data_IF_709450821945
#
_entry.id   IF_709450821945
#
_cell.length_a   1.000
_cell.length_b   1.000
_cell.length_c   1.000
_cell.angle_alpha   90.00
_cell.angle_beta   90.00
_cell.angle_gamma   90.00
#
_symmetry.space_group_name_H-M   'P 1'
#
loop_
_entity.id
_entity.type
_entity.pdbx_description
1 polymer ?
#
# COMPACT_ATOMS: atom_id res chain seq x y z
N UNK A 1 -23.91 -3.02 10.64
CA UNK A 1 -22.91 -3.52 8.88
C UNK A 1 -22.17 -2.50 9.16
N UNK A 2 -20.92 -2.31 8.40
CA UNK A 2 -20.41 -0.80 8.26
C UNK A 2 -19.28 -0.77 7.14
N UNK A 3 -19.10 -0.11 5.95
CA UNK A 3 -18.00 -0.02 4.75
C UNK A 3 -17.03 0.10 5.78
N UNK A 4 -15.78 -1.03 5.44
CA UNK A 4 -14.31 -0.85 5.60
C UNK A 4 -13.40 -1.03 4.63
N UNK A 5 -12.29 -0.44 4.23
CA UNK A 5 -11.45 -0.88 3.51
C UNK A 5 -10.95 -2.55 4.01
N UNK A 6 -10.90 -3.00 2.97
CA UNK A 6 -10.22 -4.73 3.04
C UNK A 6 -9.09 -4.60 2.40
N UNK A 7 -9.16 -4.00 1.26
CA UNK A 7 -7.65 -4.21 0.35
C UNK A 7 -6.98 -2.27 0.14
N UNK A 8 -6.13 -1.64 0.13
CA UNK A 8 -6.34 -0.08 -0.90
C UNK A 8 -4.88 -0.26 -1.43
N UNK A 9 -4.43 0.47 -2.30
CA UNK A 9 -3.09 0.73 -3.21
C UNK A 9 -2.96 2.19 -3.06
N UNK A 10 -2.41 2.86 -2.54
CA UNK A 10 -1.46 4.39 -2.77
C UNK A 10 -1.49 4.95 -4.46
N UNK A 11 -1.94 5.71 -4.74
CA UNK A 11 -2.02 6.32 -6.34
C UNK A 11 -0.89 7.53 -6.12
N UNK A 12 -0.37 7.26 -7.26
CA UNK A 12 0.40 7.85 -7.86
C UNK A 12 0.74 8.50 -9.33
N UNK A 13 1.55 9.22 -10.29
CA UNK A 13 1.63 9.07 -11.22
C UNK A 13 2.34 8.49 -11.73
N UNK A 14 2.24 7.65 -13.04
CA UNK A 14 2.90 6.45 -13.44
C UNK A 14 2.91 6.38 -14.88
N UNK A 15 4.35 6.58 -14.95
CA UNK A 15 4.39 6.59 -16.97
C UNK A 15 5.08 5.28 -17.74
N UNK A 16 5.04 5.34 -18.71
CA UNK A 16 5.20 3.93 -20.04
C UNK A 16 4.00 3.14 -20.57
N UNK A 17 2.80 3.43 -19.72
CA UNK A 17 1.40 2.93 -20.20
C UNK A 17 1.19 3.59 -21.56
N UNK A 18 1.00 2.95 -22.36
CA UNK A 18 -0.24 3.59 -23.37
C UNK A 18 -1.83 2.30 -23.82
N UNK A 19 -2.94 2.11 -23.85
CA UNK A 19 -3.97 1.77 -23.97
C UNK A 19 -4.84 2.17 -25.17
N UNK A 20 -5.08 0.66 -26.09
CA UNK A 20 -5.93 1.34 -27.00
C UNK A 20 -6.89 0.53 -27.08
N UNK A 21 -7.75 0.55 -26.41
CA UNK A 21 -9.08 -0.17 -26.22
C UNK A 21 -8.96 -1.85 -25.46
N UNK A 22 -8.34 -1.04 -24.45
CA UNK A 22 -7.54 -2.59 -23.73
C UNK A 22 -8.56 -3.25 -22.83
N UNK A 23 -8.13 -4.52 -22.07
CA UNK A 23 -9.10 -4.68 -20.94
C UNK A 23 -7.62 -4.83 -19.91
N UNK A 24 -8.00 -4.00 -18.70
CA UNK A 24 -6.90 -3.78 -17.15
C UNK A 24 -7.41 -5.24 -16.59
N UNK A 25 -6.76 -5.94 -16.03
CA UNK A 25 -6.99 -6.58 -15.20
C UNK A 25 -6.59 -6.90 -13.98
N UNK A 26 -6.40 -6.45 -12.70
CA UNK A 26 -5.71 -5.89 -11.54
C UNK A 26 -6.21 -7.02 -10.74
N UNK A 27 -4.72 -7.31 -9.83
CA UNK A 27 -5.40 -8.69 -9.27
C UNK A 27 -5.23 -8.15 -6.81
N UNK A 28 -6.15 -8.24 -6.46
CA UNK A 28 -6.27 -7.42 -5.00
C UNK A 28 -6.08 -8.66 -4.38
N UNK A 29 -5.17 -9.17 -3.07
CA UNK A 29 -5.10 -9.73 -2.12
C UNK A 29 -6.02 -8.88 -1.27
N UNK A 30 -7.02 -9.34 -0.93
CA UNK A 30 -7.92 -9.03 0.25
C UNK A 30 -7.43 -9.57 1.79
N UNK A 31 -7.76 -8.63 2.56
CA UNK A 31 -7.74 -8.65 4.34
C UNK A 31 -8.61 -9.93 5.07
N UNK A 32 -9.47 -9.18 5.01
CA UNK A 32 -10.84 -9.51 5.35
C UNK A 32 -12.64 -9.99 4.14
N UNK A 33 -12.79 -10.76 4.43
CA UNK A 33 -13.66 -11.65 3.62
C UNK A 33 -15.63 -10.76 3.66
N UNK A 34 -16.31 -11.07 3.00
CA UNK A 34 -17.55 -10.39 3.21
C UNK A 34 -18.52 -11.22 2.15
N UNK A 35 -19.54 -10.61 1.98
CA UNK A 35 -20.97 -10.99 1.28
C UNK A 35 -21.28 -9.86 0.70
N UNK A 36 -20.81 -8.47 0.29
CA UNK A 36 -20.94 -7.70 -0.12
C UNK A 36 -19.83 -6.75 -0.32
N UNK A 37 -19.17 -6.02 -1.12
CA UNK A 37 -18.19 -5.15 -1.48
C UNK A 37 -18.35 -4.12 -2.58
N UNK A 38 -17.87 -2.95 -3.32
CA UNK A 38 -17.24 -1.64 -3.81
C UNK A 38 -15.70 -1.62 -4.02
N UNK A 39 -15.64 -1.51 -5.58
CA UNK A 39 -14.52 -1.15 -5.63
C UNK A 39 -14.19 0.68 -6.03
N UNK A 40 -13.15 1.23 -5.66
CA UNK A 40 -12.46 2.40 -5.85
C UNK A 40 -11.63 2.63 -7.14
N UNK A 41 -11.81 3.31 -8.41
CA UNK A 41 -10.90 3.50 -9.72
C UNK A 41 -10.50 4.87 -9.49
N UNK A 42 -9.17 4.97 -9.49
CA UNK A 42 -8.76 6.25 -8.85
C UNK A 42 -8.07 6.92 -10.45
N UNK A 43 -8.47 8.72 -10.95
CA UNK A 43 -8.03 9.04 -11.91
C UNK A 43 -7.27 10.07 -10.78
N UNK A 44 -6.80 9.84 -10.30
CA UNK A 44 -6.17 11.22 -9.21
C UNK A 44 -5.09 12.01 -10.14
N UNK A 45 -4.11 11.60 -10.30
CA UNK A 45 -3.04 12.03 -11.45
C UNK A 45 -3.12 12.33 -12.61
N UNK A 46 -4.51 11.69 -13.59
CA UNK A 46 -4.81 12.14 -14.59
C UNK A 46 -5.02 13.63 -14.90
N UNK A 47 -4.69 13.82 -15.76
CA UNK A 47 -4.85 15.41 -16.42
C UNK A 47 -6.01 15.74 -17.51
N UNK A 48 -6.57 14.37 -18.45
CA UNK A 48 -7.83 14.32 -18.42
C UNK A 48 -9.02 13.23 -18.04
N UNK A 49 -10.39 12.94 -18.47
CA UNK A 49 -11.45 12.49 -17.99
C UNK A 49 -11.34 10.66 -18.55
N UNK A 50 -10.83 10.05 -17.51
CA UNK A 50 -10.26 8.64 -17.56
C UNK A 50 -12.07 8.20 -18.01
N UNK A 51 -12.47 7.09 -19.12
CA UNK A 51 -13.60 6.51 -19.40
C UNK A 51 -13.24 4.78 -18.79
N UNK A 52 -14.48 4.41 -18.19
CA UNK A 52 -14.59 2.75 -18.18
C UNK A 52 -15.62 2.71 -18.71
N UNK A 53 -15.27 1.71 -19.98
CA UNK A 53 -16.73 1.20 -21.09
C UNK A 53 -16.99 0.08 -19.98
N UNK A 54 -16.51 -0.65 -19.35
CA UNK A 54 -17.18 -2.06 -18.69
C UNK A 54 -16.04 -2.28 -17.16
N UNK A 55 -16.49 -3.01 -16.17
CA UNK A 55 -16.05 -3.29 -15.49
C UNK A 55 -16.91 -4.60 -14.40
N UNK A 56 -15.65 -5.36 -14.20
CA UNK A 56 -15.80 -6.46 -13.29
C UNK A 56 -15.22 -6.93 -12.46
N UNK A 57 -15.88 -7.97 -11.30
CA UNK A 57 -15.12 -8.27 -10.14
C UNK A 57 -15.55 -9.86 -9.67
N UNK A 58 -14.18 -10.57 -9.44
CA UNK A 58 -14.27 -12.26 -9.69
C UNK A 58 -13.15 -12.63 -8.54
N UNK A 59 -13.74 -13.56 -8.05
CA UNK A 59 -12.65 -14.59 -7.43
C UNK A 59 -11.62 -15.17 -8.27
N UNK A 60 -10.10 -14.94 -7.70
CA UNK A 60 -9.10 -15.01 -8.72
C UNK A 60 -9.03 -16.97 -8.72
N UNK A 61 -8.40 -17.52 -9.86
CA UNK A 61 -8.34 -18.98 -9.45
C UNK A 61 -6.71 -19.04 -9.86
N UNK A 62 -6.13 -18.60 -10.85
CA UNK A 62 -4.67 -19.05 -11.28
C UNK A 62 -4.06 -17.79 -11.80
N UNK A 63 -2.90 -17.53 -11.95
CA UNK A 63 -2.71 -16.29 -12.72
C UNK A 63 -3.61 -15.54 -13.27
N UNK A 64 -4.17 -14.86 -14.73
CA UNK A 64 -5.15 -14.09 -15.15
C UNK A 64 -6.38 -14.64 -14.77
N UNK A 65 -6.87 -15.87 -14.81
CA UNK A 65 -7.83 -16.30 -14.61
C UNK A 65 -8.57 -16.10 -13.51
N UNK A 66 -10.04 -16.17 -13.63
CA UNK A 66 -11.29 -16.00 -13.17
C UNK A 66 -12.11 -17.70 -12.80
N UNK A 67 -12.87 -17.12 -11.59
CA UNK A 67 -13.65 -18.23 -11.49
C UNK A 67 -15.11 -17.61 -11.93
N UNK A 68 -15.77 -17.99 -13.13
CA UNK A 68 -16.84 -17.51 -13.83
C UNK A 68 -17.91 -17.69 -13.10
N UNK A 69 -18.62 -18.52 -11.97
CA UNK A 69 -19.26 -18.78 -11.15
C UNK A 69 -19.19 -17.18 -10.26
N UNK A 70 -18.19 -16.41 -9.58
CA UNK A 70 -18.44 -15.71 -9.05
C UNK A 70 -18.29 -14.13 -9.54
N UNK A 71 -18.53 -14.47 -11.16
CA UNK A 71 -18.08 -13.19 -11.67
C UNK A 71 -19.52 -12.26 -11.59
N UNK A 72 -19.19 -10.95 -11.50
CA UNK A 72 -20.23 -9.82 -11.06
C UNK A 72 -19.91 -8.57 -11.73
N UNK A 73 -20.77 -7.54 -12.41
CA UNK A 73 -20.71 -5.97 -13.25
C UNK A 73 -20.39 -5.33 -12.21
N UNK A 74 -19.84 -4.44 -12.12
CA UNK A 74 -19.45 -3.82 -10.98
C UNK A 74 -20.91 -1.87 -12.36
N UNK A 75 -21.26 -1.90 -11.38
CA UNK A 75 -21.75 -0.17 -12.07
C UNK A 75 -21.87 0.93 -11.17
N UNK A 76 -21.94 2.03 -11.65
CA UNK A 76 -21.84 3.34 -10.77
C UNK A 76 -23.13 4.10 -11.33
N UNK A 77 -23.60 4.47 -10.47
CA UNK A 77 -25.20 5.02 -10.23
C UNK A 77 -25.78 4.20 -11.25
N UNK A 78 -25.83 2.84 -10.76
CA UNK A 78 -26.97 2.05 -12.03
C UNK A 78 -26.14 1.70 -13.13
N UNK A 79 -24.89 2.63 -13.43
CA UNK A 79 -24.47 2.08 -15.44
C UNK A 79 -23.50 1.42 -15.09
N UNK A 80 -22.89 0.63 -16.42
CA UNK A 80 -21.97 -0.16 -16.67
C UNK A 80 -20.78 0.81 -16.79
N UNK A 81 -20.83 1.72 -17.48
CA UNK A 81 -20.32 3.14 -18.03
C UNK A 81 -19.99 3.96 -16.96
N UNK A 82 -18.80 4.38 -16.95
CA UNK A 82 -18.28 5.55 -15.94
C UNK A 82 -17.30 6.39 -16.84
N UNK A 83 -17.50 7.78 -16.12
CA UNK A 83 -16.53 8.82 -16.74
C UNK A 83 -15.77 9.65 -15.61
N UNK A 84 -14.52 9.10 -15.10
CA UNK A 84 -14.19 9.65 -13.80
C UNK A 84 -12.61 11.29 -14.22
N UNK A 85 -13.63 12.36 -13.77
CA UNK A 85 -12.83 13.39 -13.75
C UNK A 85 -11.14 13.37 -13.94
N UNK A 86 -10.30 14.50 -14.00
CA UNK A 86 -9.08 14.79 -13.54
C UNK A 86 -8.71 14.83 -12.26
N UNK A 87 -7.96 14.07 -11.43
CA UNK A 87 -7.92 14.42 -10.34
C UNK A 87 -8.83 13.81 -9.36
N UNK A 88 -9.91 12.73 -9.69
CA UNK A 88 -10.99 12.52 -9.25
C UNK A 88 -10.74 10.70 -8.65
N UNK A 89 -12.07 10.12 -8.29
CA UNK A 89 -11.93 8.65 -7.84
C UNK A 89 -13.43 8.45 -8.39
N UNK A 90 -13.47 7.60 -8.50
CA UNK A 90 -15.26 6.43 -8.78
C UNK A 90 -15.14 5.27 -7.68
N UNK A 91 -16.50 5.35 -6.59
CA UNK A 91 -16.67 4.07 -6.08
C UNK A 91 -17.88 3.71 -6.77
N UNK A 92 -17.68 2.51 -7.17
CA UNK A 92 -18.87 1.53 -7.67
C UNK A 92 -20.15 1.33 -6.90
N UNK A 93 -20.77 1.11 -7.28
CA UNK A 93 -21.72 1.01 -6.36
C UNK A 93 -21.81 -0.75 -5.83
N UNK A 94 -22.64 -1.22 -5.05
CA UNK A 94 -22.59 -2.40 -3.89
C UNK A 94 -22.98 -3.47 -4.98
N UNK A 95 -21.96 -4.30 -4.80
CA UNK A 95 -22.03 -5.74 -5.57
C UNK A 95 -22.11 -6.88 -4.21
N UNK A 96 -22.79 -7.94 -5.13
CA UNK A 96 -23.28 -9.34 -4.00
C UNK A 96 -22.10 -9.82 -4.45
N UNK A 97 -21.30 -10.21 -3.53
CA UNK A 97 -20.05 -11.40 -3.97
C UNK A 97 -19.58 -11.43 -2.84
N UNK A 98 -20.02 -13.22 -2.34
CA UNK A 98 -19.14 -13.92 -0.96
C UNK A 98 -17.95 -14.36 -1.72
N UNK A 99 -17.03 -13.94 -0.47
CA UNK A 99 -15.48 -13.96 -0.48
C UNK A 99 -14.92 -14.32 0.79
N UNK A 100 -13.73 -14.72 1.27
CA UNK A 100 -13.23 -15.59 2.41
C UNK A 100 -12.08 -14.11 2.62
N UNK A 101 -11.64 -14.16 3.78
CA UNK A 101 -10.52 -13.39 4.30
C UNK A 101 -9.47 -14.31 2.92
N UNK A 102 -7.82 -13.39 3.15
CA UNK A 102 -6.45 -13.74 2.94
C UNK A 102 -6.87 -14.40 1.19
N UNK A 103 -8.01 -13.98 0.05
CA UNK A 103 -7.88 -14.50 -1.27
C UNK A 103 -7.95 -13.13 -1.74
N UNK A 104 -7.58 -13.82 -2.99
CA UNK A 104 -7.35 -12.78 -4.28
C UNK A 104 -8.50 -12.17 -4.91
N UNK A 105 -9.07 -11.17 -5.34
CA UNK A 105 -9.99 -10.97 -6.31
C UNK A 105 -9.30 -10.15 -7.30
N UNK A 106 -10.00 -10.45 -8.53
CA UNK A 106 -9.75 -9.80 -9.50
C UNK A 106 -10.51 -8.66 -10.23
N UNK A 107 -10.22 -7.47 -10.01
CA UNK A 107 -10.83 -6.35 -10.59
C UNK A 107 -10.73 -6.61 -12.42
N UNK A 108 -11.69 -6.06 -13.35
CA UNK A 108 -11.23 -6.37 -15.04
C UNK A 108 -12.10 -4.97 -14.99
N UNK A 109 -11.49 -4.34 -15.86
CA UNK A 109 -12.15 -3.28 -16.32
C UNK A 109 -11.57 -2.54 -18.06
N UNK A 110 -12.62 -2.29 -19.04
CA UNK A 110 -12.22 -2.27 -20.36
C UNK A 110 -11.86 -0.36 -20.30
N UNK A 111 -10.85 -0.24 -20.86
CA UNK A 111 -10.70 1.19 -21.19
C UNK A 111 -10.73 1.47 -22.83
N UNK A 112 -11.89 2.18 -23.06
CA UNK A 112 -12.50 2.32 -24.67
C UNK A 112 -11.48 3.39 -25.57
N UNK A 113 -10.75 4.23 -25.12
CA UNK A 113 -10.32 5.42 -25.41
C UNK A 113 -8.81 5.39 -25.67
N UNK A 114 -8.08 5.68 -26.73
CA UNK A 114 -6.76 5.69 -26.76
C UNK A 114 -6.09 6.66 -25.67
N UNK A 115 -5.35 5.74 -24.92
CA UNK A 115 -4.69 6.50 -23.76
C UNK A 115 -2.57 6.72 -24.36
N UNK A 116 -2.69 7.51 -24.78
CA UNK A 116 -1.28 8.10 -25.11
C UNK A 116 -0.30 8.73 -24.22
N UNK A 117 0.95 8.74 -24.35
CA UNK A 117 1.73 9.23 -24.50
C UNK A 117 1.53 11.09 -23.65
N UNK A 118 1.32 11.33 -22.77
CA UNK A 118 1.10 13.16 -22.04
C UNK A 118 -0.22 12.55 -21.53
N UNK A 119 -1.01 11.36 -21.33
CA UNK A 119 -2.19 11.13 -20.66
C UNK A 119 -1.12 10.93 -19.06
N UNK A 120 -1.59 11.42 -18.12
CA UNK A 120 -1.13 10.72 -16.86
C UNK A 120 -1.56 9.61 -16.08
N UNK A 121 -1.25 8.56 -16.10
CA UNK A 121 -1.99 7.51 -16.18
C UNK A 121 -1.50 7.39 -14.47
N UNK A 122 -2.40 7.25 -13.79
CA UNK A 122 -2.72 7.34 -12.30
C UNK A 122 -2.93 5.56 -12.25
N UNK A 123 -1.46 5.05 -11.15
CA UNK A 123 -1.04 3.87 -10.72
C UNK A 123 -0.13 3.65 -9.43
N UNK A 124 0.13 3.01 -9.00
CA UNK A 124 1.06 2.33 -8.23
C UNK A 124 2.19 1.12 -8.73
N UNK A 125 3.59 1.47 -8.90
CA UNK A 125 4.64 0.73 -9.32
C UNK A 125 4.85 -0.26 -8.31
N UNK A 126 5.60 -1.14 -8.85
CA UNK A 126 6.48 -1.84 -7.91
C UNK A 126 5.61 -2.75 -7.37
N UNK A 127 4.41 -2.95 -7.09
CA UNK A 127 3.59 -3.61 -6.08
C UNK A 127 3.83 -4.94 -5.41
N UNK A 128 4.57 -6.11 -5.73
CA UNK A 128 4.84 -7.27 -5.91
C UNK A 128 3.82 -8.03 -6.49
N UNK A 129 2.79 -7.90 -6.81
CA UNK A 129 1.72 -8.31 -7.86
C UNK A 129 1.73 -8.16 -8.90
N UNK A 130 1.47 -9.64 -9.76
CA UNK A 130 1.39 -9.77 -11.19
C UNK A 130 -0.26 -9.06 -11.31
N UNK A 131 0.01 -8.11 -12.48
CA UNK A 131 -0.93 -7.68 -13.33
C UNK A 131 -1.53 -8.13 -14.47
N UNK A 132 -2.27 -7.72 -15.20
CA UNK A 132 -2.48 -8.23 -16.67
C UNK A 132 -3.08 -7.04 -17.66
N UNK A 133 -2.80 -6.87 -19.03
CA UNK A 133 -2.96 -6.23 -19.96
C UNK A 133 -3.60 -7.16 -21.10
N UNK A 134 -4.97 -6.78 -21.56
CA UNK A 134 -5.06 -7.79 -22.56
C UNK A 134 -4.66 -7.23 -24.24
N UNK A 135 -5.05 -8.15 -25.20
CA UNK A 135 -4.71 -7.81 -26.19
C UNK A 135 -5.93 -6.56 -26.31
N UNK A 136 -5.78 -6.24 -27.46
CA UNK A 136 -7.21 -4.92 -27.90
C UNK A 136 -8.59 -6.11 -27.60
N UNK A 137 -9.53 -5.49 -27.13
CA UNK A 137 -10.80 -5.95 -26.86
C UNK A 137 -11.67 -5.64 -25.47
N UNK A 138 -12.43 -5.89 -25.59
CA UNK A 138 -13.41 -5.90 -23.70
C UNK A 138 -13.55 -7.48 -23.67
N UNK A 139 -12.76 -7.72 -22.55
CA UNK A 139 -12.38 -9.20 -22.20
C UNK A 139 -12.88 -8.99 -20.40
N UNK A 140 -13.87 -8.19 -19.85
CA UNK A 140 -14.18 -8.36 -18.73
C UNK A 140 -14.47 -9.03 -18.52
N UNK A 141 -15.73 -10.18 -18.69
CA UNK A 141 -16.11 -11.36 -18.67
C UNK A 141 -15.16 -12.61 -18.87
N UNK A 142 -14.40 -12.53 -19.83
CA UNK A 142 -13.69 -13.46 -20.58
C UNK A 142 -13.10 -14.52 -18.73
N UNK A 143 -13.31 -15.41 -18.66
CA UNK A 143 -12.72 -16.36 -17.79
C UNK A 143 -11.31 -16.57 -18.03
N UNK A 144 -10.72 -16.63 -18.77
CA UNK A 144 -9.40 -16.56 -19.55
C UNK A 144 -8.94 -15.31 -20.65
N UNK A 145 -7.80 -14.42 -19.27
CA UNK A 145 -7.51 -12.91 -20.49
C UNK A 145 -6.61 -13.40 -21.84
N UNK A 146 -7.12 -12.90 -22.79
CA UNK A 146 -5.93 -12.60 -23.65
C UNK A 146 -5.07 -11.50 -23.12
N UNK A 147 -4.20 -11.99 -22.87
CA UNK A 147 -3.07 -11.72 -22.01
C UNK A 147 -1.95 -10.93 -22.85
N UNK A 148 -1.60 -9.47 -23.08
CA UNK A 148 -0.79 -9.25 -23.72
C UNK A 148 0.79 -8.99 -23.21
N UNK A 149 0.49 -8.41 -22.07
CA UNK A 149 1.37 -8.07 -21.07
C UNK A 149 1.18 -8.15 -19.73
N UNK A 150 2.40 -8.74 -19.05
CA UNK A 150 2.10 -8.17 -17.69
C UNK A 150 2.45 -7.05 -17.09
N UNK A 151 2.38 -6.98 -15.68
CA UNK A 151 3.17 -5.96 -14.95
C UNK A 151 2.86 -5.50 -13.57
N UNK A 152 4.15 -5.25 -12.68
CA UNK A 152 3.76 -5.42 -11.54
C UNK A 152 3.23 -4.06 -10.76
N UNK A 153 2.34 -3.06 -11.61
CA UNK A 153 1.92 -1.76 -11.32
C UNK A 153 0.61 -1.93 -11.36
N UNK A 154 -0.49 -1.59 -10.40
CA UNK A 154 -1.77 -1.28 -9.87
C UNK A 154 -2.00 -0.33 -10.65
N UNK A 155 -2.95 -0.68 -11.92
CA UNK A 155 -3.55 0.79 -12.86
C UNK A 155 -5.00 1.30 -12.17
N UNK A 156 -4.73 2.47 -11.97
CA UNK A 156 -6.59 2.86 -11.80
C UNK A 156 -7.04 2.11 -10.67
N UNK A 157 -6.80 0.98 -9.66
CA UNK A 157 -7.67 0.33 -8.87
C UNK A 157 -7.57 1.26 -7.53
N UNK A 158 -7.70 1.79 -6.62
CA UNK A 158 -7.09 2.22 -5.64
C UNK A 158 -8.17 1.33 -4.07
N UNK A 159 -8.90 1.27 -4.20
CA UNK A 159 -9.54 0.08 -3.25
C UNK A 159 -10.15 -0.37 -3.52
N UNK A 160 -10.91 -1.36 -2.07
CA UNK A 160 -11.90 -2.33 -2.25
C UNK A 160 -12.69 -2.34 -0.79
N UNK A 161 -13.30 -2.04 -0.43
CA UNK A 161 -14.54 -1.61 0.24
C UNK A 161 -15.50 -2.77 0.74
N UNK A 162 -15.56 -3.41 2.23
CA UNK A 162 -16.10 -4.35 2.78
C UNK A 162 -17.15 -4.43 3.46
N UNK A 163 -18.74 -4.91 3.46
CA UNK A 163 -19.47 -4.25 4.45
C UNK A 163 -19.10 -5.63 5.63
N UNK A 164 -18.67 -5.22 6.29
CA UNK A 164 -18.08 -5.73 7.33
C UNK A 164 -19.62 -5.95 8.67
N UNK A 165 -18.56 -6.95 9.66
CA UNK A 165 -19.40 -7.08 10.67
C UNK A 165 -19.15 -5.82 11.47
N UNK A 166 -20.56 -5.65 12.23
CA UNK A 166 -20.50 -4.37 13.81
C UNK A 166 -19.18 -4.27 14.48
N UNK A 167 -18.10 -3.45 14.59
CA UNK A 167 -17.37 -3.30 15.86
C UNK A 167 -15.86 -3.85 14.90
N UNK A 168 -15.94 -4.17 13.45
CA UNK A 168 -14.69 -4.12 12.50
C UNK A 168 -14.58 -2.86 12.11
N UNK A 169 -13.00 -2.54 12.11
CA UNK A 169 -11.98 -1.49 11.92
C UNK A 169 -11.42 -1.59 11.17
N UNK A 170 -10.36 -0.57 9.99
CA UNK A 170 -9.61 -0.66 9.17
C UNK A 170 -8.28 -0.06 10.23
N UNK A 171 -7.16 -0.94 9.75
CA UNK A 171 -6.15 -0.18 9.81
C UNK A 171 -5.48 0.06 8.49
N UNK A 172 -4.76 1.09 8.45
CA UNK A 172 -3.75 1.83 7.72
C UNK A 172 -2.79 1.85 7.76
N UNK A 173 -1.78 1.14 6.68
CA UNK A 173 -0.58 1.04 7.07
C UNK A 173 0.45 2.50 5.87
N UNK A 174 0.54 3.14 7.02
CA UNK A 174 1.88 4.59 5.67
C UNK A 174 2.72 4.33 5.84
N UNK A 175 3.61 4.28 4.75
CA UNK A 175 4.82 3.85 4.79
C UNK A 175 5.48 4.35 3.51
N UNK A 176 7.31 3.96 3.07
CA UNK A 176 7.58 3.88 2.23
C UNK A 176 7.96 2.61 1.16
N UNK A 177 9.01 2.35 1.06
CA UNK A 177 9.49 0.87 0.65
C UNK A 177 8.86 -0.11 1.52
N UNK A 178 9.85 0.49 2.92
CA UNK A 178 9.53 -0.99 3.66
C UNK A 178 8.38 -0.96 4.04
N UNK A 179 7.21 -0.88 4.36
CA UNK A 179 5.84 -0.87 4.50
C UNK A 179 5.12 -0.90 2.96
N UNK A 180 5.56 -0.82 1.51
CA UNK A 180 5.24 -0.83 0.31
C UNK A 180 5.66 -2.55 0.58
N UNK A 181 6.74 -2.57 0.82
CA UNK A 181 7.81 -4.08 0.90
C UNK A 181 7.85 -4.09 -0.45
N UNK A 182 8.84 -3.22 -0.61
CA UNK A 182 9.60 -3.67 -2.33
C UNK A 182 10.48 -4.78 -2.25
N UNK A 183 10.67 -5.82 -3.25
CA UNK A 183 11.77 -6.94 -2.82
C UNK A 183 11.28 -8.17 -2.46
N UNK A 184 9.82 -8.22 -1.87
CA UNK A 184 9.28 -9.44 -1.32
C UNK A 184 9.02 -9.98 -2.53
N UNK A 185 9.22 -11.50 -2.41
CA UNK A 185 8.72 -12.48 -3.43
C UNK A 185 7.07 -11.73 -4.03
N UNK A 186 7.39 -11.86 -5.29
CA UNK A 186 6.22 -11.40 -6.43
C UNK A 186 4.82 -12.40 -6.47
N UNK A 187 3.68 -11.73 -6.09
CA UNK A 187 2.59 -12.73 -6.17
C UNK A 187 2.33 -13.91 -4.95
N UNK A 188 3.18 -13.36 -3.31
CA UNK A 188 3.42 -14.48 -2.46
C UNK A 188 2.40 -13.62 -1.55
N UNK A 189 2.31 -12.59 -1.24
CA UNK A 189 1.80 -11.46 -0.42
C UNK A 189 2.52 -11.72 1.12
N UNK A 190 3.78 -11.95 1.02
CA UNK A 190 4.80 -11.69 2.23
C UNK A 190 4.97 -10.17 2.39
N UNK A 191 4.47 -9.47 1.96
CA UNK A 191 3.87 -7.91 2.92
C UNK A 191 3.89 -7.94 4.48
N UNK A 192 4.98 -7.29 5.08
CA UNK A 192 4.39 -7.25 6.58
C UNK A 192 2.73 -6.73 7.01
N UNK A 193 1.84 -5.84 6.09
CA UNK A 193 1.05 -5.70 6.13
C UNK A 193 0.22 -6.80 5.84
N UNK A 194 0.24 -7.77 5.18
CA UNK A 194 -0.34 -9.37 4.73
C UNK A 194 -0.05 -10.06 5.77
N UNK A 195 0.94 -9.80 7.00
CA UNK A 195 1.44 -10.64 7.77
C UNK A 195 0.32 -10.06 9.04
N UNK A 196 0.21 -9.18 9.02
CA UNK A 196 -0.96 -8.77 10.11
C UNK A 196 -2.00 -9.14 9.82
N UNK A 197 -2.48 -8.74 8.83
CA UNK A 197 -4.08 -9.20 8.20
C UNK A 197 -3.90 -10.56 8.90
N UNK A 198 -2.76 -11.82 8.07
CA UNK A 198 -2.96 -13.31 8.91
C UNK A 198 -3.35 -13.36 10.16
N UNK A 199 -2.55 -12.29 11.06
CA UNK A 199 -2.24 -12.98 12.35
C UNK A 199 -3.60 -12.00 13.10
N UNK A 200 -4.32 -11.03 12.66
CA UNK A 200 -5.73 -10.64 12.96
C UNK A 200 -6.51 -11.90 12.58
N UNK A 201 -6.80 -12.65 11.85
CA UNK A 201 -7.46 -13.70 11.34
C UNK A 201 -7.41 -14.49 11.79
N UNK A 202 -6.11 -15.17 12.03
CA UNK A 202 -5.87 -16.60 13.28
C UNK A 202 -6.21 -16.00 14.78
N UNK A 203 -5.93 -14.72 14.98
CA UNK A 203 -6.44 -14.10 16.51
C UNK A 203 -8.28 -14.10 16.71
N UNK A 204 -8.86 -13.86 15.23
CA UNK A 204 -10.01 -13.74 15.34
C UNK A 204 -10.62 -15.56 15.45
N UNK A 205 -10.23 -16.18 14.80
CA UNK A 205 -10.68 -18.17 14.37
C UNK A 205 -10.85 -18.39 15.79
N UNK A 206 -9.01 -18.27 16.76
CA UNK A 206 -9.21 -18.65 17.77
C UNK A 206 -9.39 -18.00 18.95
N UNK A 207 -9.63 -16.87 19.34
CA UNK A 207 -10.36 -16.10 20.46
C UNK A 207 -11.25 -15.48 20.22
N UNK A 208 -11.91 -15.14 19.21
CA UNK A 208 -12.90 -14.38 18.40
C UNK A 208 -12.50 -12.65 18.82
N UNK A 209 -11.21 -12.63 18.55
CA UNK A 209 -10.59 -11.17 18.55
C UNK A 209 -11.31 -10.72 17.49
N UNK A 210 -11.20 -8.65 18.01
CA UNK A 210 -11.57 -8.37 16.62
C UNK A 210 -11.01 -8.33 15.40
N UNK A 211 -11.84 -8.48 14.47
CA UNK A 211 -11.64 -8.46 12.48
C UNK A 211 -10.90 -6.58 12.64
N UNK A 212 -10.18 -6.69 11.81
CA UNK A 212 -10.02 -4.99 11.30
C UNK A 212 -9.11 -5.34 9.80
N UNK A 213 -9.77 -5.09 8.95
CA UNK A 213 -8.92 -4.86 7.23
C UNK A 213 -7.88 -4.24 7.37
N UNK A 214 -7.45 -4.39 6.73
CA UNK A 214 -5.69 -4.38 6.51
C UNK A 214 -5.68 -3.27 4.96
N UNK A 215 -5.24 -2.18 5.02
CA UNK A 215 -5.04 -1.27 4.04
C UNK A 215 -3.71 -0.40 3.54
N UNK A 216 -2.91 -1.21 2.83
CA UNK A 216 -1.43 -1.15 2.41
C UNK A 216 -1.47 0.34 2.19
N UNK A 217 -0.88 1.48 2.38
CA UNK A 217 -0.46 2.85 1.61
C UNK A 217 0.82 3.39 2.14
N UNK A 218 1.78 2.22 1.66
CA UNK A 218 2.73 1.90 1.63
C UNK A 218 3.62 2.67 0.46
N UNK A 219 4.48 3.43 -0.24
CA UNK A 219 4.76 3.38 -1.63
C UNK A 219 6.46 3.68 -1.42
N UNK A 220 7.09 3.24 -2.47
CA UNK A 220 8.47 3.12 -3.01
C UNK A 220 9.25 4.82 -2.83
N UNK A 221 10.42 5.00 -1.81
CA UNK A 221 10.60 6.53 -2.02
C UNK A 221 10.26 7.54 -1.43
N UNK A 222 8.73 6.98 -0.67
CA UNK A 222 7.97 8.44 0.19
C UNK A 222 8.87 8.72 1.14
N UNK A 223 8.62 10.09 1.60
CA UNK A 223 9.14 10.82 2.36
C UNK A 223 7.64 11.36 3.23
N UNK A 224 8.64 11.83 4.67
CA UNK A 224 7.47 12.34 5.26
C UNK A 224 7.09 14.28 5.29
N UNK A 225 8.21 14.98 4.81
CA UNK A 225 8.45 16.21 4.14
C UNK A 225 8.31 16.70 2.66
N UNK A 226 9.76 16.18 2.36
CA UNK A 226 9.74 16.50 1.02
C UNK A 226 9.00 15.87 -0.15
N UNK A 227 8.68 16.29 -0.97
CA UNK A 227 7.67 15.71 -2.13
C UNK A 227 8.54 14.35 -2.87
N UNK A 228 7.92 13.46 -2.78
CA UNK A 228 8.07 12.23 -3.49
C UNK A 228 7.18 11.57 -4.48
N UNK A 229 7.38 10.46 -4.91
CA UNK A 229 6.61 9.81 -5.57
C UNK A 229 4.63 9.86 -4.94
N UNK A 230 4.11 10.61 -5.91
CA UNK A 230 2.46 10.04 -5.02
C UNK A 230 2.70 11.71 -4.28
N UNK A 231 3.81 12.73 -3.54
CA UNK A 231 3.31 13.27 -2.68
C UNK A 231 3.94 13.18 -1.63
N UNK A 232 4.27 14.11 -0.49
CA UNK A 232 4.87 13.89 0.64
C UNK A 232 4.35 13.25 1.56
N UNK A 233 4.54 12.20 2.20
CA UNK A 233 3.40 11.72 3.69
C UNK A 233 2.63 12.69 4.18
N UNK A 234 2.60 13.81 4.79
CA UNK A 234 2.10 15.13 5.09
C UNK A 234 1.37 16.01 4.12
N UNK A 235 1.73 15.93 2.67
CA UNK A 235 0.73 16.46 2.03
C UNK A 235 -0.62 14.84 1.38
N UNK A 236 0.14 13.86 1.42
CA UNK A 236 -0.77 12.46 0.81
C UNK A 236 -1.67 12.37 2.24
N UNK A 237 -1.20 12.70 3.50
CA UNK A 237 -2.26 12.06 4.89
C UNK A 237 -3.32 12.00 4.84
N UNK A 238 -4.44 13.05 4.14
CA UNK A 238 -5.67 13.16 4.08
C UNK A 238 -6.51 12.08 3.45
N UNK A 239 -5.88 12.44 1.95
CA UNK A 239 -6.31 11.09 1.09
C UNK A 239 -6.16 9.14 1.68
N UNK A 240 -4.58 9.39 1.76
CA UNK A 240 -4.42 7.65 2.29
C UNK A 240 -4.44 6.98 3.57
N UNK A 241 -4.80 8.23 4.27
CA UNK A 241 -5.60 8.09 5.84
C UNK A 241 -6.84 7.90 6.07
N UNK A 242 -7.34 9.31 6.36
CA UNK A 242 -7.93 9.81 7.09
C UNK A 242 -9.66 9.86 6.24
N UNK A 243 -9.70 9.56 4.52
CA UNK A 243 -10.55 8.77 3.69
C UNK A 243 -10.57 7.74 3.65
N UNK A 244 -10.10 7.10 4.44
CA UNK A 244 -9.74 5.45 3.90
C UNK A 244 -10.82 5.15 4.59
N UNK A 245 -11.83 3.96 3.98
CA UNK A 245 -13.40 4.05 4.61
C UNK A 245 -12.74 2.69 5.91
N UNK A 246 -13.54 3.30 6.99
CA UNK A 246 -13.86 2.62 8.00
C UNK A 246 -12.12 2.69 8.87
N UNK A 247 -11.81 3.61 8.64
CA UNK A 247 -10.53 3.80 9.42
C UNK A 247 -10.21 3.68 10.59
N UNK A 248 -9.67 3.09 11.66
CA UNK A 248 -9.78 3.30 12.91
C UNK A 248 -8.26 3.09 13.43
N UNK A 249 -7.42 2.53 12.63
CA UNK A 249 -6.19 2.72 13.44
C UNK A 249 -5.12 3.32 12.02
N UNK A 250 -3.66 3.67 12.62
CA UNK A 250 -2.95 4.22 11.29
C UNK A 250 -2.04 3.09 11.83
N UNK A 251 -0.73 2.65 11.54
CA UNK A 251 0.60 2.07 11.71
C UNK A 251 1.21 2.99 10.31
N UNK A 252 2.26 3.78 10.91
CA UNK A 252 3.58 4.47 9.87
C UNK A 252 4.72 3.89 10.13
N UNK A 253 5.13 3.94 9.53
CA UNK A 253 6.55 3.40 9.21
C UNK A 253 7.15 4.21 8.22
N UNK A 254 8.49 5.52 8.06
CA UNK A 254 8.58 6.52 7.44
C UNK A 254 9.82 7.55 8.07
N UNK A 255 10.63 7.81 7.32
CA UNK A 255 11.75 8.67 7.15
C UNK A 255 12.79 8.68 7.01
N UNK A 256 13.14 6.86 6.46
CA UNK A 256 14.41 6.69 6.02
C UNK A 256 14.97 7.25 4.87
N UNK A 257 13.65 7.84 3.96
CA UNK A 257 13.97 8.40 2.58
C UNK A 257 14.27 9.74 2.78
N UNK A 258 13.86 10.16 3.91
CA UNK A 258 14.44 11.87 4.60
C UNK A 258 15.99 11.91 4.96
N UNK A 259 16.22 10.63 5.49
CA UNK A 259 17.73 10.68 6.20
C UNK A 259 18.73 10.45 5.05
N UNK A 260 18.22 9.27 4.13
CA UNK A 260 19.12 8.77 2.63
C UNK A 260 19.15 10.08 2.19
N UNK A 261 19.25 11.18 2.19
CA UNK A 261 19.05 12.40 0.89
C UNK A 261 20.10 12.07 -0.23
N UNK A 262 19.74 11.69 -1.56
CA UNK A 262 19.90 11.40 -2.74
C UNK A 262 20.87 12.30 -4.08
N UNK A 263 20.23 13.72 -3.24
CA UNK A 263 20.80 14.86 -3.99
C UNK A 263 21.79 16.03 -3.36
N UNK A 264 22.91 16.42 -4.23
CA UNK A 264 23.67 17.10 -3.20
C UNK A 264 22.97 18.47 -3.12
N UNK A 265 20.95 18.38 -3.41
CA UNK A 265 20.69 19.63 -2.77
C UNK A 265 20.72 20.02 -1.44
N UNK A 266 21.06 20.79 -0.98
CA UNK A 266 21.20 21.06 0.75
C UNK A 266 19.84 21.35 1.21
N UNK A 267 18.61 22.26 0.20
CA UNK A 267 17.62 22.46 0.46
C UNK A 267 16.72 20.88 0.71
N UNK A 268 17.26 19.89 0.29
CA UNK A 268 16.75 18.47 0.61
C UNK A 268 16.91 17.79 1.84
N UNK A 269 18.42 18.70 2.28
CA UNK A 269 19.00 18.16 4.38
C UNK A 269 17.60 18.63 4.50
N UNK A 270 17.36 17.04 5.23
CA UNK A 270 16.39 17.38 6.92
C UNK A 270 17.25 17.28 8.31
N UNK A 271 16.77 17.92 9.56
CA UNK A 271 17.14 17.08 10.86
C UNK A 271 16.37 16.36 11.35
N UNK A 272 16.46 15.91 12.24
CA UNK A 272 15.98 14.66 12.83
C UNK A 272 14.51 15.18 13.73
N UNK A 273 14.94 16.92 14.39
CA UNK A 273 13.93 17.62 14.44
C UNK A 273 12.64 17.86 13.75
N UNK A 274 13.16 18.38 12.68
CA UNK A 274 12.10 18.25 11.54
C UNK A 274 11.55 17.18 11.15
N UNK A 275 11.87 15.86 11.05
CA UNK A 275 11.38 14.90 10.85
C UNK A 275 10.53 14.16 11.86
N UNK A 276 10.60 14.63 13.27
CA UNK A 276 10.05 14.79 14.33
C UNK A 276 8.59 15.50 14.61
N UNK A 277 9.09 16.83 14.15
CA UNK A 277 7.80 17.37 14.03
C UNK A 277 7.16 17.15 12.84
N UNK A 278 7.37 16.96 11.71
CA UNK A 278 6.36 16.25 10.32
C UNK A 278 5.65 14.51 11.16
N UNK A 279 6.01 13.87 12.33
CA UNK A 279 5.47 12.73 12.32
C UNK A 279 4.71 13.22 13.51
N UNK A 280 4.92 14.56 14.41
CA UNK A 280 3.88 15.05 15.47
C UNK A 280 2.64 15.66 14.82
N UNK A 281 2.73 15.77 13.62
CA UNK A 281 1.82 16.73 12.87
C UNK A 281 0.82 15.61 12.24
N UNK A 282 1.60 14.62 11.93
CA UNK A 282 0.72 12.98 11.72
C UNK A 282 -0.48 12.56 12.94
N UNK A 283 0.48 12.57 13.94
CA UNK A 283 -0.38 12.55 15.14
C UNK A 283 -1.66 13.49 15.61
N UNK A 284 -1.46 14.81 15.50
CA UNK A 284 -2.63 15.81 15.85
C UNK A 284 -3.92 15.27 14.79
N UNK A 285 -3.21 15.26 13.14
CA UNK A 285 -4.35 14.81 12.38
C UNK A 285 -5.06 13.58 12.40
N UNK A 286 -4.48 12.16 12.65
CA UNK A 286 -5.11 10.97 13.36
C UNK A 286 -5.88 11.54 14.47
N UNK A 287 -5.02 11.79 15.54
CA UNK A 287 -6.28 11.86 16.59
C UNK A 287 -7.62 12.91 16.84
N UNK A 288 -7.70 13.96 15.89
CA UNK A 288 -8.70 15.00 15.56
C UNK A 288 -9.47 14.15 14.69
N UNK A 289 -9.32 12.77 14.08
CA UNK A 289 -10.29 12.19 13.62
C UNK A 289 -10.43 10.88 14.55
N UNK A 290 -10.03 10.90 15.91
CA UNK A 290 -10.03 9.14 16.83
C UNK A 290 -9.62 8.37 16.13
N UNK A 291 -8.67 8.46 15.07
CA UNK A 291 -7.70 7.61 14.67
C UNK A 291 -6.52 7.41 15.77
N UNK A 292 -6.43 5.99 16.24
CA UNK A 292 -5.62 5.72 17.16
C UNK A 292 -3.73 5.78 16.13
N UNK A 293 -2.81 6.04 16.19
CA UNK A 293 -1.78 6.09 15.44
C UNK A 293 -0.40 5.53 16.57
N UNK A 294 0.06 4.51 15.83
CA UNK A 294 1.09 3.56 15.85
C UNK A 294 2.50 3.63 15.51
N UNK A 295 3.65 4.33 15.86
CA UNK A 295 5.23 4.66 15.19
C UNK A 295 5.39 3.43 15.13
N UNK A 296 6.36 3.21 13.98
CA UNK A 296 7.09 2.18 13.95
C UNK A 296 8.55 2.41 13.77
N UNK A 297 10.04 2.26 14.26
CA UNK A 297 11.02 2.48 14.59
C UNK A 297 11.69 2.10 13.08
N UNK A 298 12.71 3.03 12.43
CA UNK A 298 13.55 3.24 11.38
C UNK A 298 14.65 1.72 11.36
N UNK A 299 14.04 1.15 10.58
CA UNK A 299 15.30 0.16 10.72
C UNK A 299 16.78 0.28 10.15
N UNK A 300 18.13 -0.46 10.70
CA UNK A 300 19.20 0.05 10.63
C UNK A 300 19.57 -0.29 9.23
N UNK A 301 20.46 0.22 8.38
CA UNK A 301 21.00 0.16 6.64
C UNK A 301 22.18 0.34 6.72
N UNK A 302 23.06 -0.06 7.53
CA UNK A 302 24.84 0.13 7.25
C UNK A 302 24.78 -0.65 6.14
N UNK A 303 25.93 -0.44 5.39
CA UNK A 303 26.38 -0.99 4.03
C UNK A 303 24.87 -0.74 2.70
N UNK A 304 24.04 0.16 3.23
CA UNK A 304 23.00 0.48 1.97
C UNK A 304 23.38 0.43 0.67
N UNK A 305 23.46 -0.47 -0.53
CA UNK A 305 23.80 0.09 -1.70
C UNK A 305 22.47 -0.41 -2.59
N UNK A 306 21.43 -0.14 -2.47
CA UNK A 306 19.98 -0.23 -3.15
C UNK A 306 20.05 1.13 -4.54
N UNK A 307 20.16 0.73 -5.48
CA UNK A 307 20.04 1.94 -6.66
C UNK A 307 21.15 2.98 -6.10
N UNK A 308 22.48 3.17 -5.60
CA UNK A 308 23.00 4.14 -5.80
C UNK A 308 22.74 4.91 -6.76
N UNK A 309 23.20 6.26 -6.50
CA UNK A 309 23.47 6.99 -8.09
C UNK A 309 24.93 6.64 -8.16
N UNK A 310 25.11 7.09 -9.90
CA UNK A 310 26.69 6.65 -10.41
C UNK A 310 27.87 7.41 -9.95
N UNK A 311 28.66 6.17 -9.17
CA UNK A 311 29.84 6.59 -8.69
C UNK A 311 30.03 6.48 -6.84
N UNK A 312 28.72 6.23 -6.50
CA UNK A 312 28.52 5.97 -4.91
C UNK A 312 28.10 4.56 -4.84
N UNK A 313 28.45 3.63 -3.39
CA UNK A 313 28.67 2.35 -3.21
C UNK A 313 27.30 2.28 -2.50
N UNK A 314 26.27 3.42 -2.42
CA UNK A 314 25.22 3.69 -1.37
C UNK A 314 24.64 4.81 -0.85
N UNK A 315 23.96 5.12 0.16
CA UNK A 315 23.37 6.35 0.24
C UNK A 315 23.67 6.01 2.31
N UNK A 316 24.05 5.37 2.63
CA UNK A 316 24.60 5.46 3.62
C UNK A 316 25.88 6.62 4.42
N UNK A 317 25.57 7.41 5.22
CA UNK A 317 26.32 7.91 5.94
C UNK A 317 26.36 8.06 8.05
N UNK A 318 27.45 8.37 8.12
CA UNK A 318 27.01 8.15 9.42
C UNK A 318 26.04 9.05 10.08
N UNK A 319 26.20 10.59 9.94
CA UNK A 319 25.44 11.63 9.73
C UNK A 319 23.89 11.04 10.05
N UNK A 320 23.67 10.58 8.40
CA UNK A 320 22.04 9.33 8.50
C UNK A 320 21.87 8.70 9.74
N UNK A 321 22.56 7.63 9.82
CA UNK A 321 22.69 6.60 11.21
C UNK A 321 22.31 7.63 12.42
N UNK A 322 23.28 8.35 12.74
CA UNK A 322 22.45 9.47 14.05
C UNK A 322 21.39 9.71 13.72
N UNK A 323 20.96 10.36 13.07
CA UNK A 323 19.82 11.21 12.62
C UNK A 323 18.59 10.01 13.09
N UNK A 324 18.78 8.54 12.37
CA UNK A 324 17.94 7.48 12.84
C UNK A 324 17.25 7.01 14.05
N UNK A 325 19.15 7.21 14.76
CA UNK A 325 19.42 6.41 16.11
C UNK A 325 18.77 7.66 17.14
N UNK A 326 19.03 8.55 16.97
CA UNK A 326 18.22 10.32 17.79
C UNK A 326 16.43 9.48 17.66
N UNK A 327 16.11 9.31 16.03
CA UNK A 327 14.78 9.59 15.88
C UNK A 327 14.25 8.22 16.77
N UNK A 328 14.75 7.31 17.03
CA UNK A 328 14.03 5.95 17.12
C UNK A 328 14.42 5.69 18.82
N UNK A 329 15.32 7.09 19.41
CA UNK A 329 15.65 7.00 20.78
C UNK A 329 14.46 7.66 21.22
N UNK A 330 13.83 8.49 20.71
CA UNK A 330 12.95 10.00 20.53
C UNK A 330 10.98 9.01 20.55
N UNK A 331 11.04 8.14 19.67
CA UNK A 331 9.99 7.15 19.70
C UNK A 331 9.88 6.17 20.92
N UNK A 332 10.58 5.39 21.32
CA UNK A 332 10.45 5.24 22.65
C UNK A 332 10.37 5.29 23.63
N UNK A 333 10.71 6.83 23.69
CA UNK A 333 10.44 7.55 24.92
C UNK A 333 9.23 8.30 25.20
N UNK A 334 8.61 8.71 23.71
CA UNK A 334 7.49 9.86 23.24
C UNK A 334 6.08 9.16 23.94
N UNK A 335 5.10 9.91 24.48
CA UNK A 335 3.90 9.74 24.05
C UNK A 335 2.74 10.33 23.44
N UNK A 336 3.41 10.64 22.17
CA UNK A 336 2.95 11.65 21.32
C UNK A 336 1.74 10.65 20.36
N UNK A 337 2.35 8.90 20.43
CA UNK A 337 1.39 8.01 19.99
C UNK A 337 0.98 7.13 20.54
N UNK A 338 -0.29 6.49 20.16
CA UNK A 338 -0.66 5.36 20.73
C UNK A 338 0.24 4.43 21.35
N UNK A 339 1.09 3.83 20.66
CA UNK A 339 2.09 2.71 21.02
C UNK A 339 2.87 3.31 19.68
N UNK A 340 4.02 2.42 19.85
CA UNK A 340 5.16 2.76 19.45
C UNK A 340 5.58 0.89 18.78
N UNK A 341 5.91 0.21 17.52
CA UNK A 341 6.15 -0.93 17.11
C UNK A 341 7.91 -0.60 16.94
N UNK A 342 8.66 -1.18 17.40
CA UNK A 342 9.71 -1.39 17.75
C UNK A 342 11.04 -2.84 16.58
N UNK A 343 10.45 -1.93 15.66
CA UNK A 343 10.94 -3.18 13.96
C UNK A 343 12.45 -2.70 14.04
N UNK A 344 12.97 -1.73 14.60
CA UNK A 344 14.64 -1.79 14.77
C UNK A 344 14.95 -2.61 15.57
N UNK A 345 14.94 -3.01 16.80
CA UNK A 345 15.36 -4.18 17.92
C UNK A 345 14.45 -5.20 17.14
N UNK A 346 13.91 -5.44 16.22
CA UNK A 346 13.13 -6.92 16.59
C UNK A 346 14.37 -7.10 15.06
N UNK A 347 14.72 -6.45 14.09
CA UNK A 347 15.35 -6.86 12.89
C UNK A 347 16.69 -6.43 12.97
N UNK A 348 17.53 -5.72 14.01
CA UNK A 348 18.86 -5.91 14.27
C UNK A 348 19.69 -6.55 14.17
N UNK A 349 20.94 -6.56 13.96
CA UNK A 349 21.75 -7.78 13.71
C UNK A 349 22.47 -7.54 15.73
N UNK A 350 22.48 -8.52 16.55
CA UNK A 350 22.71 -7.92 17.75
C UNK A 350 24.22 -7.69 17.80
N UNK A 351 25.19 -8.53 16.90
CA UNK A 351 26.56 -8.02 17.32
C UNK A 351 26.99 -6.59 16.32
N UNK A 352 26.23 -6.33 15.25
CA UNK A 352 26.28 -5.14 14.60
C UNK A 352 25.14 -4.24 14.48
N UNK A 353 24.52 -3.28 15.42
CA UNK A 353 23.38 -2.93 15.90
C UNK A 353 22.73 -1.85 14.28
N UNK A 354 23.48 -1.46 13.71
CA UNK A 354 23.56 -0.74 12.28
C UNK A 354 23.04 -1.42 11.55
N UNK A 355 23.16 -2.44 11.46
CA UNK A 355 23.31 -3.81 10.26
C UNK A 355 21.78 -4.56 10.44
N UNK A 356 21.15 -4.38 9.73
CA UNK A 356 20.00 -5.90 10.07
C UNK A 356 20.69 -7.26 10.36
N UNK A 357 19.90 -7.96 10.39
CA UNK A 357 20.44 -9.51 10.81
C UNK A 357 19.89 -10.21 9.19
N UNK A 358 21.41 -11.01 8.68
CA UNK A 358 21.27 -11.46 7.71
C UNK A 358 20.04 -12.47 7.08
N UNK A 359 19.18 -12.91 8.51
CA UNK A 359 18.63 -13.51 7.38
C UNK A 359 17.23 -12.64 7.34
N UNK A 360 17.20 -11.92 7.82
CA UNK A 360 15.88 -10.49 7.56
C UNK A 360 16.04 -9.11 6.55
N UNK A 361 17.47 -9.57 6.05
CA UNK A 361 18.09 -8.91 4.82
C UNK A 361 17.97 -9.27 3.38
N UNK A 362 17.04 -8.61 2.33
CA UNK A 362 17.18 -9.24 1.46
C UNK A 362 18.62 -8.81 0.59
N UNK A 363 19.49 -8.29 0.83
CA UNK A 363 20.93 -8.31 0.65
C UNK A 363 21.28 -7.28 -0.46
N UNK A 364 20.58 -6.01 -0.05
CA UNK A 364 20.41 -4.97 -0.27
C UNK A 364 20.87 -3.79 0.77
N UNK A 365 20.87 -4.51 2.13
CA UNK A 365 21.02 -3.67 3.73
C UNK A 365 20.83 -2.67 3.82
N UNK A 366 19.31 -2.72 3.07
CA UNK A 366 17.62 -1.54 3.31
C UNK A 366 16.84 -2.33 3.29
N UNK A 367 16.43 -3.36 2.25
CA UNK A 367 15.10 -3.69 2.37
C UNK A 367 14.94 -5.42 3.25
N UNK A 368 13.97 -5.71 4.00
CA UNK A 368 13.76 -7.07 4.34
C UNK A 368 13.20 -7.84 3.38
N UNK A 369 14.29 -8.89 3.38
CA UNK A 369 13.82 -10.27 3.15
C UNK A 369 12.00 -10.83 3.07
N UNK A 370 11.75 -11.60 2.71
CA UNK A 370 10.32 -12.10 3.28
C UNK A 370 10.45 -12.70 4.42
N UNK A 371 11.39 -12.95 5.29
CA UNK A 371 11.36 -13.80 6.52
C UNK A 371 11.63 -12.41 7.45
N UNK A 372 12.37 -11.22 7.25
CA UNK A 372 11.88 -10.05 7.42
C UNK A 372 10.95 -9.24 7.50
N UNK A 373 10.26 -9.42 6.57
CA UNK A 373 8.73 -9.08 6.47
C UNK A 373 7.69 -9.60 7.49
N UNK A 374 7.53 -10.59 6.99
CA UNK A 374 6.87 -11.51 8.39
C UNK A 374 7.13 -11.15 9.33
N UNK A 375 8.50 -11.31 10.01
CA UNK A 375 8.98 -10.73 11.52
C UNK A 375 7.87 -9.37 11.61
N UNK A 376 8.63 -8.38 10.93
CA UNK A 376 8.03 -6.90 11.12
C UNK A 376 6.26 -7.25 11.36
N UNK A 377 5.50 -8.03 10.43
CA UNK A 377 4.19 -7.89 11.03
C UNK A 377 3.83 -9.26 12.15
N UNK A 378 4.63 -9.83 12.68
CA UNK A 378 4.55 -10.77 13.96
C UNK A 378 4.72 -10.40 15.26
N UNK A 379 5.58 -9.24 15.33
CA UNK A 379 5.92 -8.53 16.59
C UNK A 379 5.06 -7.16 16.53
N UNK A 380 4.06 -7.04 15.57
CA UNK A 380 2.72 -6.02 16.31
C UNK A 380 1.83 -7.17 16.88
N UNK A 381 1.89 -6.31 18.75
CA UNK A 381 0.45 -6.50 19.45
C UNK A 381 -0.77 -6.37 19.10
N UNK A 382 -1.36 -7.66 18.79
CA UNK A 382 -2.94 -7.36 18.07
C UNK A 382 -3.55 -6.93 19.41
N UNK A 383 -3.35 -6.61 20.75
CA UNK A 383 -3.95 -6.35 21.49
C UNK A 383 -4.28 -4.43 21.51
N UNK A 384 -3.68 -3.76 20.67
CA UNK A 384 -3.38 -2.63 20.27
C UNK A 384 -4.89 -2.43 19.58
N UNK A 385 -5.60 -3.28 18.82
CA UNK A 385 -6.98 -3.27 18.07
C UNK A 385 -7.94 -3.30 18.68
N UNK A 386 -8.12 -3.91 20.26
CA UNK A 386 -8.86 -4.53 20.77
C UNK A 386 -9.68 -3.26 21.53
#
# INVERSE_FOLDING_TARGET
MGWVGTWASTPAATDGFHFSGQTLRMIAHVSIGGIQLRVKISNAYGKRQLKIGAATIACRTEGAAIDPQTLRTLTFDGQETTAISAGAFAVSDEVALEFVPLSDLTISFYLPDDIREGFDVTGHATCNQTNYISSPGNYVESTELPVAQSTDTYLFVSGIDVDALAGTGGIVTLGDSLTDCNISTVDANNRWPDQLARNIIARHEKERGRLHGVMNQGIGGSKIIHDARGGSSLQRFDRDVIAQTGVTHLIFQLGINDIRNRGSDPDLVVSAEELVAGMKQMAVRAHARNIKIYAGTLLPYENEDYNPPPGLKGLYTEEGNQKRLAINSWLRQTDVFDAVIDFDKELQNPEHPNEMLPLYDCGDHLHPSDAGYIRMGDVIDLSLFD
#
